data_IF_584265664000
#
_entry.id   IF_584265664000
#
_cell.length_a   1.000
_cell.length_b   1.000
_cell.length_c   1.000
_cell.angle_alpha   90.00
_cell.angle_beta   90.00
_cell.angle_gamma   90.00
#
_symmetry.space_group_name_H-M   'P 1'
#
loop_
_entity.id
_entity.type
_entity.pdbx_description
1 polymer ?
#
# COMPACT_ATOMS: atom_id res chain seq x y z
N UNK A 1 -0.95 14.17 -22.95
CA UNK A 1 -1.04 13.50 -21.80
C UNK A 1 -1.55 14.62 -20.96
N UNK A 2 -2.22 14.10 -19.63
CA UNK A 2 -2.05 14.66 -18.26
C UNK A 2 -1.21 14.91 -17.57
N UNK A 3 -0.94 16.14 -16.70
CA UNK A 3 0.17 16.40 -16.24
C UNK A 3 0.78 15.82 -14.89
N UNK A 4 1.87 15.15 -14.25
CA UNK A 4 1.75 14.74 -13.38
C UNK A 4 1.08 14.63 -11.65
N UNK A 5 1.20 16.38 -11.46
CA UNK A 5 0.22 16.86 -10.16
C UNK A 5 -1.08 16.95 -10.62
N UNK A 6 -1.97 16.27 -11.79
CA UNK A 6 -2.79 16.53 -11.72
C UNK A 6 -3.57 15.17 -11.91
N UNK A 7 -2.98 14.22 -11.05
CA UNK A 7 -2.85 12.41 -11.49
C UNK A 7 -2.91 12.38 -9.86
N UNK A 8 -3.61 11.65 -9.67
CA UNK A 8 -3.48 10.15 -8.33
C UNK A 8 -3.50 9.01 -8.54
N UNK A 9 -2.62 8.64 -7.68
CA UNK A 9 -2.61 7.35 -7.87
C UNK A 9 -2.85 6.51 -7.06
N UNK A 10 -4.10 5.48 -6.62
CA UNK A 10 -4.59 4.50 -6.28
C UNK A 10 -4.51 2.97 -6.28
N UNK A 11 -4.37 2.22 -4.78
CA UNK A 11 -4.15 1.08 -4.71
C UNK A 11 -4.46 0.27 -3.49
N UNK A 12 -5.35 -0.59 -3.83
CA UNK A 12 -6.38 -1.31 -2.89
C UNK A 12 -5.42 -2.65 -2.43
N UNK A 13 -5.44 -3.03 -1.35
CA UNK A 13 -4.57 -4.91 -1.15
C UNK A 13 -3.41 -4.75 -2.03
N UNK A 14 -3.31 -5.65 -3.18
CA UNK A 14 -2.52 -6.23 -4.07
C UNK A 14 -2.05 -5.32 -5.27
N UNK A 15 -3.44 -4.32 -5.11
CA UNK A 15 -2.87 -3.62 -6.20
C UNK A 15 -1.76 -1.95 -5.24
N UNK A 16 -1.61 -2.13 -4.16
CA UNK A 16 -0.43 -1.30 -3.34
C UNK A 16 0.18 -1.31 -4.10
N UNK A 17 1.25 -2.56 -4.70
CA UNK A 17 2.64 -3.13 -5.14
C UNK A 17 2.50 -2.44 -6.27
N UNK A 18 2.19 -1.72 -7.76
CA UNK A 18 2.75 -1.21 -8.64
C UNK A 18 1.77 -0.09 -8.89
N UNK A 19 1.23 0.32 -7.34
CA UNK A 19 1.13 1.71 -7.60
C UNK A 19 2.00 2.35 -6.73
N UNK A 20 2.88 1.51 -5.21
CA UNK A 20 3.63 1.91 -5.00
C UNK A 20 5.29 2.00 -5.86
N UNK A 21 5.07 1.12 -6.45
CA UNK A 21 6.53 1.21 -7.63
C UNK A 21 6.29 2.46 -8.72
N UNK A 22 5.28 2.60 -9.05
CA UNK A 22 4.82 3.81 -10.11
C UNK A 22 5.23 4.92 -9.28
N UNK A 23 4.47 5.22 -8.17
CA UNK A 23 4.85 6.63 -7.00
C UNK A 23 6.27 6.44 -6.53
N UNK A 24 6.94 5.82 -6.30
CA UNK A 24 8.51 5.69 -6.11
C UNK A 24 9.29 6.03 -7.07
N UNK A 25 8.59 5.98 -8.73
CA UNK A 25 9.61 6.29 -9.57
C UNK A 25 9.41 7.64 -10.28
N UNK A 26 8.02 8.38 -10.16
CA UNK A 26 7.43 9.43 -10.33
C UNK A 26 7.19 10.60 -9.69
N UNK A 27 8.07 11.53 -10.26
CA UNK A 27 8.07 13.00 -9.05
C UNK A 27 6.82 13.77 -9.96
N UNK A 28 6.48 14.75 -8.90
CA UNK A 28 5.11 15.47 -8.91
C UNK A 28 4.38 15.12 -9.34
N UNK A 29 3.72 13.34 -9.19
CA UNK A 29 1.98 12.99 -8.61
C UNK A 29 1.35 13.96 -7.34
N UNK A 30 -0.08 14.27 -7.98
CA UNK A 30 -0.54 14.98 -6.98
C UNK A 30 -1.07 14.50 -6.00
N UNK A 31 -1.03 13.27 -5.62
CA UNK A 31 -0.57 12.25 -4.39
C UNK A 31 -1.01 10.85 -4.97
N UNK A 32 -1.21 10.22 -3.78
CA UNK A 32 -1.10 8.89 -3.25
C UNK A 32 -2.43 8.24 -2.12
N UNK A 33 -3.17 6.98 -2.83
CA UNK A 33 -4.32 6.86 -1.91
C UNK A 33 -3.60 5.15 -1.43
N UNK A 34 -3.61 4.51 -0.76
CA UNK A 34 -3.08 3.11 -0.31
C UNK A 34 -4.35 3.29 0.97
N UNK A 35 -4.89 1.63 0.58
CA UNK A 35 -6.02 1.36 1.09
C UNK A 35 -5.97 0.00 1.43
N UNK A 36 -5.98 -0.40 2.64
CA UNK A 36 -5.32 -2.33 2.92
C UNK A 36 -3.58 -2.43 2.43
N UNK A 37 -2.32 -1.63 2.21
CA UNK A 37 -1.66 -2.20 1.26
C UNK A 37 -0.62 -2.94 2.46
N UNK A 38 -0.12 -3.94 1.38
CA UNK A 38 0.85 -4.87 1.81
C UNK A 38 1.93 -4.35 1.95
N UNK A 39 2.51 -4.72 2.91
CA UNK A 39 4.02 -4.12 2.89
C UNK A 39 5.04 -5.55 2.38
N UNK A 40 4.59 -6.31 2.77
CA UNK A 40 5.54 -7.36 1.67
C UNK A 40 4.62 -8.92 1.75
N UNK A 41 4.59 -9.70 0.37
CA UNK A 41 4.12 -10.59 0.13
C UNK A 41 3.83 -11.90 1.47
N UNK A 42 5.07 -11.75 2.48
CA UNK A 42 5.33 -12.22 3.53
C UNK A 42 4.58 -13.10 4.29
N UNK A 43 3.27 -12.47 4.58
CA UNK A 43 2.27 -11.82 5.85
C UNK A 43 1.22 -12.06 5.36
N UNK A 44 0.67 -12.10 3.98
CA UNK A 44 -0.38 -11.80 3.80
C UNK A 44 -1.37 -13.48 3.40
N UNK A 45 -2.04 -13.48 3.75
CA UNK A 45 -3.70 -14.63 3.80
C UNK A 45 -3.89 -14.80 2.73
N UNK A 46 -2.91 -15.60 2.09
CA UNK A 46 -3.02 -16.19 0.35
C UNK A 46 -3.18 -17.32 0.49
N UNK A 47 -4.26 -17.37 -0.75
CA UNK A 47 -4.53 -18.98 -1.19
C UNK A 47 -3.53 -19.77 -1.64
N UNK A 48 -3.88 -21.21 -0.98
CA UNK A 48 -2.42 -22.01 -1.26
C UNK A 48 -1.81 -22.04 -2.38
N UNK A 49 -2.46 -21.69 -4.00
CA UNK A 49 -1.73 -21.50 -4.83
C UNK A 49 -1.06 -20.21 -5.88
N UNK A 50 -1.27 -19.34 -5.07
CA UNK A 50 -0.61 -17.83 -5.02
C UNK A 50 0.10 -17.75 -3.94
N UNK A 51 0.19 -18.43 -3.09
CA UNK A 51 1.67 -18.87 -2.10
C UNK A 51 2.84 -19.27 -2.32
N UNK A 52 2.23 -20.60 -3.08
CA UNK A 52 3.26 -21.31 -3.96
C UNK A 52 3.74 -20.46 -5.15
N UNK A 53 3.23 -19.55 -5.68
CA UNK A 53 3.49 -19.09 -6.90
C UNK A 53 4.27 -17.78 -6.37
N UNK A 54 4.26 -17.23 -5.39
CA UNK A 54 4.89 -16.50 -5.03
C UNK A 54 6.22 -16.60 -4.00
N UNK A 55 6.12 -18.32 -3.33
CA UNK A 55 7.17 -18.81 -3.05
C UNK A 55 8.60 -18.86 -3.63
N UNK A 56 9.41 -17.44 -2.45
CA UNK A 56 10.28 -17.43 -3.47
C UNK A 56 10.64 -16.12 -3.69
N UNK A 57 9.60 -15.28 -4.37
CA UNK A 57 9.62 -13.73 -4.64
C UNK A 57 8.60 -13.06 -3.98
N UNK A 58 9.22 -12.13 -3.34
CA UNK A 58 8.32 -11.01 -2.74
C UNK A 58 8.14 -10.17 -4.03
N UNK A 59 7.17 -10.27 -4.45
CA UNK A 59 6.36 -9.56 -5.80
C UNK A 59 6.25 -7.85 -5.11
N UNK A 60 6.04 -7.66 -3.89
CA UNK A 60 5.32 -6.80 -3.65
C UNK A 60 6.39 -6.12 -1.99
N UNK A 61 7.77 -5.76 -2.29
CA UNK A 61 8.56 -5.39 -1.69
C UNK A 61 8.43 -3.39 -1.32
N UNK A 62 7.53 -2.95 -1.01
CA UNK A 62 6.34 -2.27 -0.51
C UNK A 62 7.12 -1.39 0.17
N UNK A 63 7.82 -1.93 1.65
CA UNK A 63 8.76 -1.77 2.63
C UNK A 63 9.91 -1.35 2.33
N UNK A 64 10.73 -1.44 0.79
CA UNK A 64 11.71 -1.06 0.14
C UNK A 64 11.54 0.07 -0.51
N UNK A 65 10.18 0.64 -1.56
CA UNK A 65 9.89 1.35 -2.09
C UNK A 65 9.93 2.74 -1.30
N UNK A 66 8.54 2.63 -0.38
CA UNK A 66 7.61 3.97 -0.17
C UNK A 66 8.49 4.85 0.14
N UNK A 67 9.74 4.54 1.10
CA UNK A 67 10.50 5.55 1.51
C UNK A 67 10.54 6.69 -0.17
N UNK A 68 10.79 5.82 -1.20
CA UNK A 68 10.91 7.10 -2.30
C UNK A 68 9.99 7.84 -2.56
N UNK A 69 8.82 7.76 -2.16
CA UNK A 69 7.81 7.91 -2.68
C UNK A 69 7.79 9.49 -2.07
N UNK A 70 7.87 10.74 -3.12
CA UNK A 70 7.64 11.99 -2.27
C UNK A 70 6.12 12.47 -2.52
N UNK A 71 4.88 12.12 -3.36
CA UNK A 71 4.23 12.67 -3.12
C UNK A 71 3.09 12.83 -1.94
N UNK A 72 2.36 13.74 -1.70
CA UNK A 72 1.25 13.36 -0.31
C UNK A 72 0.21 12.15 -0.63
N UNK A 73 1.01 11.62 0.54
CA UNK A 73 0.15 9.89 0.68
C UNK A 73 -1.09 9.98 1.79
N UNK A 74 -2.00 9.26 1.69
CA UNK A 74 -3.07 9.15 2.37
C UNK A 74 -3.03 7.57 2.39
N UNK A 75 -3.20 7.01 3.76
CA UNK A 75 -3.37 5.31 3.94
C UNK A 75 -4.74 5.28 4.46
N UNK A 76 -5.18 4.36 4.33
CA UNK A 76 -6.71 3.70 5.14
C UNK A 76 -6.63 2.21 5.12
N UNK A 77 -6.84 1.67 5.95
CA UNK A 77 -6.63 0.43 6.85
C UNK A 77 -7.80 0.23 7.95
N UNK A 78 -8.16 -0.70 8.17
CA UNK A 78 -8.88 -1.29 9.06
C UNK A 78 -8.15 -2.07 10.32
N UNK A 79 -8.54 -1.59 11.15
CA UNK A 79 -7.80 -2.32 12.71
C UNK A 79 -8.45 -3.63 12.66
N UNK A 80 -9.46 -4.43 12.69
CA UNK A 80 -9.97 -5.99 12.56
C UNK A 80 -9.47 -6.24 10.77
N UNK A 81 -9.01 -5.93 10.27
CA UNK A 81 -8.23 -6.53 8.91
C UNK A 81 -7.99 -8.06 9.03
N UNK A 82 -8.49 -9.29 9.32
CA UNK A 82 -7.83 -10.43 9.04
C UNK A 82 -7.07 -11.02 7.61
N UNK A 83 -7.27 -10.67 6.74
CA UNK A 83 -6.65 -10.64 5.09
C UNK A 83 -5.61 -10.06 4.70
N UNK A 84 -4.96 -8.66 4.79
CA UNK A 84 -3.84 -7.61 5.31
C UNK A 84 -3.97 -7.32 6.84
N UNK A 85 -3.52 -7.74 8.01
CA UNK A 85 -3.22 -7.34 8.89
C UNK A 85 -2.80 -5.97 9.35
N UNK A 86 -3.18 -5.83 9.65
CA UNK A 86 -2.58 -3.68 10.41
C UNK A 86 -1.67 -3.75 10.11
N UNK A 87 -0.65 -4.27 10.67
CA UNK A 87 0.65 -4.25 11.03
C UNK A 87 1.43 -3.88 9.64
N UNK A 88 0.67 -4.23 8.62
CA UNK A 88 1.45 -3.68 6.81
C UNK A 88 1.39 -1.83 7.00
N UNK A 89 -0.07 -1.80 7.32
CA UNK A 89 0.13 -0.08 7.61
C UNK A 89 1.26 0.57 8.53
N UNK A 90 0.70 -0.05 9.79
CA UNK A 90 1.70 0.08 10.87
C UNK A 90 3.52 0.23 10.00
N UNK A 91 4.30 -1.14 9.34
CA UNK A 91 5.13 -0.91 8.88
C UNK A 91 5.65 -0.28 7.63
N UNK A 92 4.82 0.50 7.13
CA UNK A 92 4.89 1.48 6.16
C UNK A 92 4.38 2.75 6.07
N UNK A 93 3.66 3.20 6.90
CA UNK A 93 2.93 4.15 7.04
C UNK A 93 4.36 5.53 7.63
N UNK A 94 5.09 5.26 8.49
CA UNK A 94 5.88 5.61 9.30
C UNK A 94 7.27 6.04 8.39
N UNK A 95 7.23 5.30 7.03
CA UNK A 95 8.60 5.43 6.00
C UNK A 95 8.27 6.06 4.84
N UNK A 96 6.64 6.78 5.02
CA UNK A 96 6.38 8.17 4.14
C UNK A 96 7.26 9.51 4.42
N UNK A 97 7.74 9.53 3.54
CA UNK A 97 8.17 11.46 3.38
C UNK A 97 7.21 12.37 3.67
N UNK A 98 6.13 12.37 3.28
CA UNK A 98 5.00 13.42 2.91
C UNK A 98 3.92 12.64 3.47
N UNK A 99 3.37 12.38 4.59
CA UNK A 99 2.24 11.87 4.68
C UNK A 99 0.71 12.43 4.92
N UNK A 100 -0.12 12.34 4.87
CA UNK A 100 -1.13 12.75 5.01
C UNK A 100 -2.01 12.12 6.35
N UNK A 101 -2.58 12.84 7.27
CA UNK A 101 -3.13 12.03 7.96
C UNK A 101 -3.60 10.52 7.83
N UNK A 102 -3.67 9.56 8.26
CA UNK A 102 -4.17 8.41 8.28
C UNK A 102 -5.59 8.50 8.46
N UNK A 103 -6.04 7.43 7.49
CA UNK A 103 -7.62 6.90 8.33
C UNK A 103 -7.50 5.74 8.39
N UNK A 104 -7.65 5.51 9.85
CA UNK A 104 -7.45 4.03 10.57
C UNK A 104 -9.31 4.16 10.85
N UNK A 105 -9.81 2.47 10.48
CA UNK A 105 -10.97 2.29 10.77
C UNK A 105 -11.15 1.64 12.16
N UNK A 106 -11.45 2.08 13.07
CA UNK A 106 -11.63 0.61 14.14
C UNK A 106 -12.90 -0.12 13.84
N UNK A 107 -12.58 -1.44 13.71
CA UNK A 107 -13.77 -2.34 13.83
C UNK A 107 -14.00 -3.01 12.38
N UNK A 108 -13.41 -2.19 11.51
CA UNK A 108 -13.49 -2.40 9.98
C UNK A 108 -12.50 -3.54 9.65
N UNK A 109 -12.75 -4.65 8.64
CA UNK A 109 -11.78 -6.13 8.40
C UNK A 109 -11.61 -5.48 7.09
N UNK A 110 -11.59 -6.52 5.97
CA UNK A 110 -10.63 -6.01 4.12
C UNK A 110 -12.35 -5.59 3.94
N UNK A 111 -13.09 -5.89 3.60
CA UNK A 111 -13.89 -5.86 2.79
C UNK A 111 -15.54 -5.11 3.26
N UNK A 112 -15.28 -4.42 3.86
CA UNK A 112 -16.39 -3.26 5.00
C UNK A 112 -15.23 -2.11 6.26
N UNK A 113 -14.30 -1.63 4.72
CA UNK A 113 -14.02 -0.35 4.71
C UNK A 113 -14.30 0.31 3.90
#
# INVERSE_FOLDING_TARGET
GLEPHRVVVYGRSIGSGPTVDVASRTSGLGGMILQSPIASAGHVVLPEQMAKALAGFDLFKNYEKIKDVTCRTLMIHGRADTMVPFEHAQMLFPELRNQHPPLWIDGAGHHDM
#
